data_IF_321423328698
#
_entry.id   IF_321423328698
#
_cell.length_a   1.000
_cell.length_b   1.000
_cell.length_c   1.000
_cell.angle_alpha   90.00
_cell.angle_beta   90.00
_cell.angle_gamma   90.00
#
_symmetry.space_group_name_H-M   'P 1'
#
loop_
_entity.id
_entity.type
_entity.pdbx_description
1 polymer ?
#
# COMPACT_ATOMS: atom_id res chain seq x y z
N UNK A 1 -36.86 -23.04 -37.23
CA UNK A 1 -35.18 -23.12 -37.35
C UNK A 1 -35.01 -22.18 -36.30
N UNK A 2 -35.10 -22.39 -34.58
CA UNK A 2 -34.91 -21.36 -33.66
C UNK A 2 -33.49 -20.70 -34.25
N UNK A 3 -33.31 -19.51 -34.22
CA UNK A 3 -32.32 -18.34 -34.33
C UNK A 3 -31.79 -18.76 -32.51
N UNK A 4 -31.09 -19.20 -32.02
CA UNK A 4 -30.28 -18.88 -30.59
C UNK A 4 -29.15 -18.33 -30.44
N UNK A 5 -29.08 -16.94 -31.36
CA UNK A 5 -28.71 -16.34 -31.22
C UNK A 5 -28.14 -15.79 -30.17
N UNK A 6 -26.80 -16.03 -29.66
CA UNK A 6 -26.47 -15.02 -28.01
C UNK A 6 -26.45 -13.71 -28.42
N UNK A 7 -27.22 -12.87 -28.01
CA UNK A 7 -27.15 -11.33 -28.00
C UNK A 7 -26.05 -10.49 -26.79
N UNK A 8 -25.60 -9.71 -27.16
CA UNK A 8 -24.44 -9.14 -26.14
C UNK A 8 -25.15 -9.32 -24.63
N UNK A 9 -24.65 -9.39 -24.23
CA UNK A 9 -25.13 -9.76 -22.79
C UNK A 9 -23.68 -9.63 -21.88
N UNK A 10 -24.06 -9.02 -20.39
CA UNK A 10 -23.00 -8.42 -19.46
C UNK A 10 -23.53 -9.58 -18.05
N UNK A 11 -22.78 -10.27 -17.81
CA UNK A 11 -23.26 -10.48 -16.00
C UNK A 11 -21.87 -10.39 -15.17
N UNK A 12 -22.29 -10.22 -14.04
CA UNK A 12 -21.04 -9.95 -12.66
C UNK A 12 -20.92 -10.75 -11.74
N UNK A 13 -19.87 -11.39 -11.66
CA UNK A 13 -19.59 -12.52 -10.39
C UNK A 13 -18.92 -12.17 -9.38
N UNK A 14 -19.01 -12.75 -8.01
CA UNK A 14 -18.24 -12.19 -7.00
C UNK A 14 -16.71 -12.73 -7.27
N UNK A 15 -15.98 -11.71 -6.51
CA UNK A 15 -14.56 -11.69 -6.94
C UNK A 15 -13.91 -11.37 -5.44
N UNK A 16 -13.66 -13.04 -4.48
CA UNK A 16 -12.87 -12.32 -3.22
C UNK A 16 -11.07 -12.53 -3.12
N UNK A 17 -10.66 -11.21 -3.66
CA UNK A 17 -9.43 -11.09 -3.95
C UNK A 17 -8.87 -9.67 -2.99
N UNK A 18 -9.40 -9.96 -1.47
CA UNK A 18 -9.14 -8.91 -0.75
C UNK A 18 -8.01 -9.30 0.83
N UNK A 19 -7.13 -8.71 1.43
CA UNK A 19 -6.83 -9.11 2.12
C UNK A 19 -6.62 -7.79 3.43
N UNK A 20 -7.04 -8.23 4.44
CA UNK A 20 -6.98 -7.20 5.42
C UNK A 20 -5.79 -7.30 6.20
N UNK A 21 -5.18 -5.76 6.09
CA UNK A 21 -3.66 -5.16 6.69
C UNK A 21 -4.16 -4.85 7.63
N UNK A 22 -3.57 -5.19 9.27
CA UNK A 22 -3.86 -4.02 10.07
C UNK A 22 -2.06 -3.98 10.79
N UNK A 23 -1.91 -3.03 11.22
CA UNK A 23 -0.93 -1.71 11.42
C UNK A 23 -1.32 -0.88 12.76
N UNK A 24 0.12 -1.39 13.54
CA UNK A 24 -0.04 -0.45 14.75
C UNK A 24 1.94 -0.11 15.10
N UNK A 25 1.32 1.32 15.68
CA UNK A 25 2.98 1.79 15.99
C UNK A 25 2.76 2.72 16.93
N UNK A 26 3.83 3.14 17.98
CA UNK A 26 3.65 4.39 19.02
C UNK A 26 4.02 5.38 18.31
N UNK A 27 4.03 5.83 16.71
CA UNK A 27 3.93 7.08 15.80
C UNK A 27 3.47 7.03 14.61
N UNK A 28 2.97 8.53 14.45
CA UNK A 28 2.24 8.13 13.28
C UNK A 28 3.25 7.90 12.09
N UNK A 29 4.43 8.55 12.20
CA UNK A 29 5.42 8.10 10.98
C UNK A 29 6.12 6.57 11.23
N UNK A 30 5.80 5.74 12.28
CA UNK A 30 5.71 4.17 12.24
C UNK A 30 4.92 3.73 11.58
N UNK A 31 3.65 4.62 11.86
CA UNK A 31 2.27 3.44 11.13
C UNK A 31 2.62 3.68 9.72
N UNK A 32 3.00 4.74 9.30
CA UNK A 32 3.37 4.75 7.47
C UNK A 32 4.49 3.91 7.20
N UNK A 33 5.22 3.72 7.63
CA UNK A 33 6.45 3.28 7.47
C UNK A 33 6.24 1.85 7.61
N UNK A 34 5.65 0.85 8.75
CA UNK A 34 5.27 -0.56 8.97
C UNK A 34 4.34 -0.87 7.29
N UNK A 35 3.13 0.20 7.29
CA UNK A 35 2.59 -0.59 6.29
C UNK A 35 3.24 -0.39 5.11
N UNK A 36 4.16 0.39 4.64
CA UNK A 36 4.79 0.53 3.80
C UNK A 36 6.06 -1.51 3.77
N UNK A 37 6.42 -1.32 4.74
CA UNK A 37 7.27 -2.61 5.14
C UNK A 37 6.23 -3.69 4.97
N UNK A 38 4.83 -3.72 5.40
CA UNK A 38 3.91 -4.55 5.27
C UNK A 38 3.82 -5.31 3.42
N UNK A 39 3.69 -3.92 3.23
CA UNK A 39 3.46 -3.89 1.71
C UNK A 39 4.03 -4.61 0.79
N UNK A 40 5.37 -4.60 1.28
CA UNK A 40 6.79 -4.88 0.58
C UNK A 40 6.78 -6.85 0.77
N UNK A 41 6.40 -7.07 2.09
CA UNK A 41 6.49 -8.92 2.45
C UNK A 41 5.28 -9.07 1.62
N UNK A 42 4.04 -8.44 1.45
CA UNK A 42 2.79 -9.26 0.80
C UNK A 42 3.34 -9.26 -0.65
N UNK A 43 4.00 -8.68 -1.51
CA UNK A 43 4.47 -8.25 -2.95
C UNK A 43 5.91 -9.14 -2.91
N UNK A 44 6.25 -9.95 -1.57
CA UNK A 44 7.54 -11.12 -1.87
C UNK A 44 8.46 -10.59 -1.51
N UNK A 45 9.01 -9.25 -1.47
CA UNK A 45 10.03 -8.66 -1.25
C UNK A 45 10.62 -8.63 0.48
N UNK A 46 11.07 -9.47 0.62
CA UNK A 46 11.57 -9.93 2.04
C UNK A 46 13.32 -9.71 2.36
N UNK A 47 13.83 -9.54 1.13
CA UNK A 47 15.18 -9.93 0.96
C UNK A 47 15.38 -8.12 1.82
N UNK A 48 16.16 -7.76 2.56
CA UNK A 48 17.16 -6.72 2.82
C UNK A 48 17.64 -5.81 1.91
N UNK A 49 17.76 -4.86 1.80
CA UNK A 49 17.92 -3.56 1.07
C UNK A 49 19.21 -4.03 0.39
N UNK A 50 19.57 -4.18 -1.02
CA UNK A 50 20.53 -4.19 -1.42
C UNK A 50 21.79 -3.06 -1.17
N UNK A 51 23.07 -3.29 -1.02
CA UNK A 51 24.13 -2.26 -0.57
C UNK A 51 24.13 -1.91 -1.76
N UNK A 52 24.01 -0.46 -1.57
CA UNK A 52 24.08 0.82 -2.26
C UNK A 52 22.58 1.45 -3.00
N UNK A 53 21.91 0.64 -2.86
CA UNK A 53 20.40 1.33 -3.28
C UNK A 53 20.23 2.52 -2.74
N UNK A 54 20.04 3.38 -3.58
CA UNK A 54 19.37 4.98 -3.34
C UNK A 54 18.41 5.00 -2.55
N UNK A 55 18.50 6.15 -2.08
CA UNK A 55 17.08 6.67 -1.19
C UNK A 55 16.64 7.44 -2.70
N UNK A 56 15.59 7.33 -2.38
CA UNK A 56 14.13 8.08 -2.85
C UNK A 56 13.72 9.07 -2.42
N UNK A 57 12.51 10.08 -2.25
CA UNK A 57 12.01 11.01 -1.62
C UNK A 57 10.42 10.66 -2.14
N UNK A 58 9.14 9.87 -1.30
CA UNK A 58 8.30 10.01 -1.87
C UNK A 58 7.67 10.96 -0.83
N UNK A 59 6.35 12.12 -1.80
CA UNK A 59 5.56 12.43 -1.22
C UNK A 59 4.22 11.88 -1.20
N UNK A 60 3.32 12.37 -0.12
CA UNK A 60 1.81 11.75 -0.60
C UNK A 60 0.82 12.92 0.29
N UNK A 61 -0.44 13.29 -0.21
CA UNK A 61 -0.98 14.38 0.70
C UNK A 61 -2.81 13.58 0.88
N UNK A 62 -3.38 13.79 1.57
CA UNK A 62 -4.61 13.19 1.89
C UNK A 62 -5.44 14.47 2.70
N UNK A 63 -6.85 14.13 2.69
CA UNK A 63 -7.55 14.84 3.26
C UNK A 63 -7.52 14.51 5.05
N UNK A 64 -7.13 13.41 5.21
CA UNK A 64 -7.62 12.94 6.64
C UNK A 64 -6.23 11.67 6.79
N UNK A 65 -6.02 10.96 8.07
CA UNK A 65 -4.90 9.47 8.42
C UNK A 65 -5.85 8.97 7.67
N UNK A 66 -6.76 8.66 7.16
CA UNK A 66 -7.69 7.41 6.85
C UNK A 66 -6.83 7.35 4.89
N UNK A 67 -7.17 8.69 4.62
CA UNK A 67 -6.95 8.63 3.21
C UNK A 67 -5.47 8.87 2.60
N UNK A 68 -4.78 9.79 3.62
CA UNK A 68 -3.39 10.01 3.67
C UNK A 68 -2.88 8.10 3.73
N UNK A 69 -3.08 6.97 4.67
CA UNK A 69 -2.66 6.23 4.38
C UNK A 69 -3.19 5.39 3.01
N UNK A 70 -4.28 5.26 2.65
CA UNK A 70 -4.31 4.63 1.01
C UNK A 70 -3.71 5.34 0.25
N UNK A 71 -3.33 7.29 -0.18
CA UNK A 71 -2.69 7.83 -0.99
C UNK A 71 -1.29 6.78 -0.73
N UNK A 72 -0.96 6.99 0.69
CA UNK A 72 0.48 6.32 0.68
C UNK A 72 0.83 4.89 0.47
N UNK A 73 -0.16 3.83 0.46
CA UNK A 73 0.35 2.38 0.12
C UNK A 73 -0.35 2.43 -1.80
N UNK A 74 -0.80 3.32 -1.75
CA UNK A 74 -0.73 3.39 -3.65
C UNK A 74 -0.38 3.78 -4.56
N UNK A 75 0.51 4.87 -3.62
CA UNK A 75 2.06 5.44 -4.47
C UNK A 75 3.37 4.24 -4.34
N UNK A 76 3.10 3.36 -3.02
CA UNK A 76 3.84 2.54 -3.32
C UNK A 76 3.48 1.04 -3.71
N UNK A 77 2.55 1.15 -4.44
CA UNK A 77 1.92 0.11 -5.70
C UNK A 77 2.42 0.54 -6.69
N UNK A 78 2.24 1.89 -7.15
CA UNK A 78 2.30 2.74 -8.34
C UNK A 78 3.77 2.35 -8.83
N UNK A 79 4.72 2.48 -7.67
CA UNK A 79 5.85 2.49 -7.90
C UNK A 79 6.58 0.87 -8.47
N UNK A 80 5.82 0.02 -7.31
CA UNK A 80 6.43 -1.42 -8.03
C UNK A 80 5.82 -1.73 -9.07
N UNK A 81 4.60 -1.32 -9.33
CA UNK A 81 4.24 -1.86 -11.12
C UNK A 81 4.73 -1.01 -12.08
N UNK A 82 4.83 -0.25 -12.19
CA UNK A 82 5.44 0.79 -12.93
C UNK A 82 6.90 1.17 -13.21
N UNK A 83 7.85 0.82 -12.10
CA UNK A 83 9.15 0.95 -11.81
C UNK A 83 9.68 -0.29 -11.11
N UNK A 84 9.00 -1.58 -11.25
CA UNK A 84 9.72 -2.71 -10.50
C UNK A 84 10.45 -2.03 -8.83
N UNK A 85 10.09 -1.10 -8.20
CA UNK A 85 10.84 -0.33 -7.01
C UNK A 85 9.90 -0.50 -5.96
N UNK A 86 10.57 -1.11 -5.41
CA UNK A 86 9.84 -1.65 -3.77
C UNK A 86 11.04 -1.43 -2.73
N UNK A 87 10.51 -0.53 -2.11
CA UNK A 87 11.23 -0.07 -0.82
C UNK A 87 11.65 -1.00 0.32
N UNK A 88 12.27 -1.60 1.02
CA UNK A 88 12.45 -2.54 2.00
C UNK A 88 13.05 -1.47 3.74
N UNK A 89 13.35 -0.29 2.87
CA UNK A 89 13.69 1.00 4.43
C UNK A 89 13.14 1.70 4.17
N UNK A 90 12.96 2.73 5.07
CA UNK A 90 12.24 3.88 4.93
C UNK A 90 13.25 5.00 6.30
N UNK A 91 12.40 6.23 5.78
CA UNK A 91 13.02 7.25 6.98
C UNK A 91 12.04 8.20 6.67
N UNK A 92 11.33 8.17 7.73
CA UNK A 92 10.44 9.41 7.66
C UNK A 92 10.76 10.43 7.71
N UNK A 93 10.18 11.50 7.04
CA UNK A 93 11.09 13.16 6.93
C UNK A 93 9.97 14.05 7.64
N UNK A 94 8.68 14.10 7.27
CA UNK A 94 7.16 14.68 7.34
C UNK A 94 6.35 13.31 8.00
N UNK A 95 5.55 13.70 9.06
CA UNK A 95 4.44 12.77 9.28
C UNK A 95 2.95 13.27 9.87
N UNK A 96 1.72 14.06 9.07
CA UNK A 96 0.64 14.69 9.74
C UNK A 96 -0.09 14.14 9.44
N UNK A 97 -1.45 14.80 9.51
CA UNK A 97 -2.38 14.15 9.42
C UNK A 97 -3.07 14.36 8.01
N UNK A 98 -2.32 15.06 7.07
CA UNK A 98 -2.93 15.00 5.75
C UNK A 98 -1.58 14.99 5.09
N UNK A 99 -0.41 14.91 5.45
CA UNK A 99 0.71 14.88 4.64
C UNK A 99 1.45 14.06 4.98
N UNK A 100 1.96 13.48 4.32
CA UNK A 100 3.60 12.53 4.50
C UNK A 100 5.23 12.77 3.74
N UNK A 101 5.85 12.41 4.55
CA UNK A 101 7.36 12.80 3.35
C UNK A 101 8.05 11.35 3.95
N UNK A 102 8.24 10.80 3.02
CA UNK A 102 9.29 9.42 3.65
C UNK A 102 10.14 8.71 2.53
N UNK A 103 11.51 9.05 2.70
CA UNK A 103 12.28 7.93 2.24
C UNK A 103 12.31 6.68 2.16
N UNK A 104 12.20 6.85 0.84
CA UNK A 104 12.42 4.83 0.60
C UNK A 104 13.51 4.66 -0.17
N UNK A 105 14.01 3.26 0.36
CA UNK A 105 14.87 2.69 -0.52
C UNK A 105 14.53 0.67 -0.48
N UNK A 106 15.47 0.44 -1.84
CA UNK A 106 14.91 -0.81 -1.95
C UNK A 106 15.50 -1.27 -3.34
N UNK A 107 15.15 -2.91 -3.34
CA UNK A 107 15.60 -3.26 -5.06
C UNK A 107 14.55 -2.82 -6.10
N UNK A 108 15.17 -2.92 -7.03
CA UNK A 108 14.42 -2.89 -8.68
C UNK A 108 14.09 -4.32 -9.10
N UNK A 109 13.10 -4.75 -8.94
CA UNK A 109 12.74 -6.32 -9.22
C UNK A 109 12.84 -6.80 -10.63
N UNK A 110 13.09 -7.69 -11.13
CA UNK A 110 12.89 -8.14 -12.43
C UNK A 110 11.71 -8.20 -13.34
N UNK A 111 10.76 -8.50 -12.72
CA UNK A 111 9.43 -8.36 -13.24
C UNK A 111 8.44 -7.34 -11.73
N UNK A 112 7.49 -6.68 -12.63
CA UNK A 112 6.69 -6.32 -11.42
C UNK A 112 5.53 -7.13 -10.58
N UNK A 113 5.99 -6.66 -9.14
CA UNK A 113 4.71 -7.73 -8.19
C UNK A 113 3.54 -7.18 -8.60
N UNK A 114 2.97 -7.79 -9.17
CA UNK A 114 1.40 -8.75 -9.21
C UNK A 114 0.50 -9.14 -8.00
N UNK A 115 0.77 -9.05 -6.84
CA UNK A 115 -0.12 -9.66 -5.89
C UNK A 115 -0.63 -8.52 -4.64
N UNK A 116 -0.71 -7.54 -5.45
CA UNK A 116 -1.17 -6.06 -4.54
C UNK A 116 -1.84 -5.41 -6.19
N UNK A 117 -2.93 -5.10 -5.58
CA UNK A 117 -3.43 -4.10 -6.98
C UNK A 117 -3.68 -2.68 -6.33
N UNK A 118 -4.77 -2.61 -5.14
CA UNK A 118 -4.87 -1.25 -5.01
C UNK A 118 -4.85 -1.54 -2.95
N UNK A 119 -4.68 -0.61 -2.40
CA UNK A 119 -5.27 -0.04 -0.75
C UNK A 119 -6.30 0.34 -1.20
N UNK A 120 -7.27 0.16 -0.45
CA UNK A 120 -8.60 0.79 0.06
C UNK A 120 -8.97 0.84 1.25
N UNK A 121 -9.32 1.62 1.81
CA UNK A 121 -9.85 1.92 3.57
C UNK A 121 -11.44 1.36 3.83
N UNK A 122 -10.91 0.71 4.76
CA UNK A 122 -12.26 -0.15 6.04
C UNK A 122 -11.37 0.59 7.47
N UNK A 123 -12.94 1.42 7.54
CA UNK A 123 -12.42 1.97 9.34
C UNK A 123 -11.17 2.17 9.68
N UNK A 124 -10.62 3.62 9.42
CA UNK A 124 -9.36 3.89 10.24
C UNK A 124 -9.77 4.20 11.50
N UNK A 125 -9.23 3.41 12.04
CA UNK A 125 -9.60 3.26 13.71
C UNK A 125 -8.22 4.17 14.41
N UNK A 126 -7.72 5.28 13.94
CA UNK A 126 -6.81 6.30 15.17
C UNK A 126 -7.34 6.45 16.38
N UNK A 127 -7.35 5.39 16.96
CA UNK A 127 -7.35 5.76 18.76
C UNK A 127 -6.08 6.02 19.16
N UNK A 128 -5.66 7.52 19.93
CA UNK A 128 -5.30 7.66 20.69
C UNK A 128 -5.46 7.41 22.14
N UNK A 129 -5.79 5.95 22.08
CA UNK A 129 -5.81 5.26 23.56
C UNK A 129 -5.09 4.70 23.49
N UNK A 130 -4.42 5.05 24.56
CA UNK A 130 -2.72 4.23 24.81
C UNK A 130 -1.83 4.26 24.69
N UNK A 131 -1.77 5.73 23.87
CA UNK A 131 -0.55 6.36 23.06
C UNK A 131 -0.06 5.60 22.23
N UNK A 132 -0.53 4.97 21.64
CA UNK A 132 -0.08 4.22 20.21
C UNK A 132 -1.22 5.03 18.95
N UNK A 133 -0.77 4.35 17.35
CA UNK A 133 -1.22 4.42 16.02
C UNK A 133 -1.81 3.30 16.05
N UNK A 134 -3.47 2.78 15.57
CA UNK A 134 -3.76 1.16 14.97
C UNK A 134 -4.33 2.17 13.61
N UNK A 135 -4.20 1.41 12.04
CA UNK A 135 -4.63 1.39 11.32
C UNK A 135 -5.17 0.31 10.42
N UNK A 136 -6.44 -0.16 10.06
CA UNK A 136 -6.47 -1.43 9.53
C UNK A 136 -7.24 -0.89 8.04
N UNK A 137 -6.96 -1.34 6.68
CA UNK A 137 -6.28 -1.33 5.68
C UNK A 137 -6.94 -2.44 4.78
N UNK A 138 -7.61 -2.61 3.87
CA UNK A 138 -8.18 -3.69 2.73
C UNK A 138 -7.21 -3.64 1.67
N UNK A 139 -6.35 -4.44 1.30
CA UNK A 139 -5.60 -4.61 0.20
C UNK A 139 -6.16 -5.72 -1.27
N UNK A 140 -6.50 -5.43 -2.38
CA UNK A 140 -6.92 -6.02 -3.42
C UNK A 140 -5.66 -6.52 -3.70
N UNK A 141 -6.19 -7.67 -3.87
CA UNK A 141 -4.57 -8.84 -4.54
C UNK A 141 -5.20 -9.71 -5.59
#
# INVERSE_FOLDING_TARGET
>A
MMNTGIQPEHAFAEHTGEELLVVNSPTLAGLYTEAGLALAELQGVSSATPPGAKWRTIEVAGHDMADLLVEWLNELIFHGEHERWVPTEFRAELATPTRLRIRGRGPTLPFAPSRVKAATCHELLVASQDGHYRAEVVLDV
#
